data_IF_543805864561
#
_entry.id   IF_543805864561
#
_cell.length_a   1.000
_cell.length_b   1.000
_cell.length_c   1.000
_cell.angle_alpha   90.00
_cell.angle_beta   90.00
_cell.angle_gamma   90.00
#
_symmetry.space_group_name_H-M   'P 1'
#
loop_
_entity.id
_entity.type
_entity.pdbx_description
1 polymer ?
#
# COMPACT_ATOMS: atom_id res chain seq x y z
N UNK A 1 10.79 16.59 27.33
CA UNK A 1 11.12 17.31 26.13
C UNK A 1 10.60 16.75 24.75
N UNK A 2 9.40 17.48 23.98
CA UNK A 2 9.61 16.56 22.49
C UNK A 2 10.34 17.28 21.70
N UNK A 3 11.11 16.42 20.84
CA UNK A 3 12.34 17.22 19.38
C UNK A 3 11.68 17.29 18.26
N UNK A 4 11.42 18.20 17.18
CA UNK A 4 10.62 18.14 16.08
C UNK A 4 11.87 17.21 15.24
N UNK A 5 11.43 16.23 14.68
CA UNK A 5 12.02 15.24 13.78
C UNK A 5 11.99 15.16 12.22
N UNK A 6 10.77 15.60 11.85
CA UNK A 6 10.52 15.96 10.84
C UNK A 6 9.19 16.88 10.44
N UNK A 7 9.27 17.51 9.57
CA UNK A 7 8.10 18.31 9.13
C UNK A 7 8.02 18.50 7.61
N UNK A 8 6.90 17.62 7.18
CA UNK A 8 6.20 17.42 5.93
C UNK A 8 5.00 18.18 5.39
N UNK A 9 4.78 19.09 4.53
CA UNK A 9 3.91 19.46 3.33
C UNK A 9 3.19 18.81 2.39
N UNK A 10 2.17 18.50 2.95
CA UNK A 10 1.24 17.36 1.91
C UNK A 10 0.14 17.74 1.50
N UNK A 11 -0.02 17.36 -0.37
CA UNK A 11 -0.82 17.67 -0.89
C UNK A 11 -1.64 16.72 -1.44
N UNK A 12 -2.95 16.57 -1.79
CA UNK A 12 -3.52 14.79 -2.26
C UNK A 12 -3.45 15.42 -3.54
N UNK A 13 -3.00 14.81 -4.73
CA UNK A 13 -3.04 14.48 -5.93
C UNK A 13 -4.44 13.87 -6.91
N UNK A 14 -5.09 12.82 -6.08
CA UNK A 14 -6.48 12.02 -6.46
C UNK A 14 -7.01 12.81 -5.08
N UNK A 15 -8.86 11.87 -5.66
CA UNK A 15 -9.50 12.09 -4.87
C UNK A 15 -9.31 11.19 -3.57
N UNK A 16 -9.66 11.93 -2.17
CA UNK A 16 -9.60 11.50 -0.97
C UNK A 16 -10.33 11.23 0.04
N UNK A 17 -10.53 9.98 0.28
CA UNK A 17 -11.82 9.20 0.87
C UNK A 17 -11.47 8.95 2.06
N UNK A 18 -11.24 10.02 2.97
CA UNK A 18 -10.81 9.83 4.94
C UNK A 18 -12.45 10.19 5.06
N UNK A 19 -13.29 8.98 5.65
CA UNK A 19 -14.38 8.67 6.41
C UNK A 19 -14.09 7.58 7.07
N UNK A 20 -15.18 7.67 8.30
CA UNK A 20 -14.98 6.89 9.22
C UNK A 20 -15.65 5.36 8.96
N UNK A 21 -16.65 5.08 9.91
CA UNK A 21 -17.54 4.08 9.29
C UNK A 21 -18.25 4.20 7.95
N UNK A 22 -18.73 5.29 7.56
CA UNK A 22 -19.59 5.43 6.60
C UNK A 22 -18.73 5.96 5.42
N UNK A 23 -17.18 6.09 5.44
CA UNK A 23 -16.27 6.48 4.16
C UNK A 23 -16.83 7.95 3.71
N UNK A 24 -17.37 8.91 4.00
CA UNK A 24 -17.54 10.20 3.33
C UNK A 24 -16.43 10.99 3.91
N UNK A 25 -16.18 11.74 3.42
CA UNK A 25 -15.09 13.14 4.15
C UNK A 25 -15.68 14.36 5.18
N UNK A 26 -16.97 14.30 4.34
CA UNK A 26 -17.94 15.52 5.27
C UNK A 26 -18.97 15.21 5.84
N UNK A 27 -19.94 15.11 6.89
CA UNK A 27 -21.03 15.13 7.43
C UNK A 27 -21.56 15.91 8.19
N UNK A 28 -22.45 16.05 7.91
CA UNK A 28 -23.37 16.58 8.91
C UNK A 28 -24.05 15.96 10.15
N UNK A 29 -23.89 16.68 11.46
CA UNK A 29 -24.27 15.85 12.84
C UNK A 29 -25.01 17.56 13.32
N UNK A 30 -26.79 17.48 12.82
CA UNK A 30 -27.52 18.68 13.19
C UNK A 30 -27.36 19.55 12.39
N UNK A 31 -26.84 20.91 12.85
CA UNK A 31 -26.53 21.96 12.39
C UNK A 31 -25.08 22.20 11.78
N UNK A 32 -24.16 21.52 11.82
CA UNK A 32 -22.44 21.53 12.05
C UNK A 32 -22.24 20.56 10.91
N UNK A 33 -21.56 21.08 9.83
CA UNK A 33 -20.94 20.41 8.83
C UNK A 33 -19.44 20.27 9.57
N UNK A 34 -18.96 18.48 9.86
CA UNK A 34 -18.00 17.93 10.32
C UNK A 34 -16.82 17.84 8.72
N UNK A 35 -15.94 18.38 8.33
CA UNK A 35 -15.01 17.67 7.62
C UNK A 35 -13.68 17.06 8.59
N UNK A 36 -13.39 16.01 8.29
CA UNK A 36 -12.64 14.60 8.63
C UNK A 36 -10.84 15.40 9.00
N UNK A 37 -10.40 16.56 7.93
CA UNK A 37 -9.23 16.63 7.65
C UNK A 37 -8.27 15.19 7.07
N UNK A 38 -6.89 15.48 7.80
CA UNK A 38 -6.50 14.53 7.63
C UNK A 38 -5.65 13.84 9.10
N UNK A 39 -6.56 12.68 9.43
CA UNK A 39 -6.28 11.89 10.19
C UNK A 39 -4.70 11.44 10.89
N UNK A 40 -3.92 11.74 11.72
CA UNK A 40 -2.91 11.48 11.89
C UNK A 40 -2.92 9.66 12.37
N UNK A 41 -4.02 9.24 13.24
CA UNK A 41 -4.71 7.99 12.86
C UNK A 41 -4.06 6.84 11.88
N UNK A 42 -4.35 7.86 10.57
CA UNK A 42 -4.77 6.98 9.10
C UNK A 42 -2.86 6.75 8.71
N UNK A 43 -1.90 8.12 9.12
CA UNK A 43 -1.11 8.03 8.91
C UNK A 43 -0.13 7.34 9.23
N UNK A 44 -0.95 6.82 10.66
CA UNK A 44 0.15 5.82 11.67
C UNK A 44 0.54 4.48 11.42
N UNK A 45 -1.25 4.50 10.70
CA UNK A 45 -1.77 3.45 10.38
C UNK A 45 -0.73 2.70 8.88
N UNK A 46 -0.29 3.47 8.16
CA UNK A 46 0.24 3.73 6.94
C UNK A 46 1.93 3.48 7.36
N UNK A 47 1.83 3.59 7.89
CA UNK A 47 3.77 4.05 8.71
C UNK A 47 3.88 2.57 9.00
N UNK A 48 3.30 2.31 10.14
CA UNK A 48 3.70 0.99 10.56
C UNK A 48 3.26 -0.71 9.16
N UNK A 49 2.64 -0.68 8.37
CA UNK A 49 2.59 -1.04 7.65
C UNK A 49 3.60 -1.42 6.71
N UNK A 50 4.40 -0.20 6.41
CA UNK A 50 5.25 -0.18 5.64
C UNK A 50 6.70 -0.02 6.83
N UNK A 51 6.82 0.21 7.73
CA UNK A 51 8.00 -0.25 9.05
C UNK A 51 7.75 -1.37 9.01
N UNK A 52 6.86 -2.75 8.87
CA UNK A 52 6.68 -3.88 9.14
C UNK A 52 7.62 -4.31 7.73
N UNK A 53 6.89 -4.21 6.88
CA UNK A 53 7.52 -4.33 5.51
C UNK A 53 9.29 -4.31 4.97
N UNK A 54 9.55 -3.61 5.58
CA UNK A 54 11.07 -3.04 5.96
C UNK A 54 11.94 -4.75 6.57
N UNK A 55 11.09 -4.67 8.21
CA UNK A 55 11.84 -4.82 8.95
C UNK A 55 11.51 -6.45 8.17
N UNK A 56 10.45 -6.98 7.75
CA UNK A 56 9.95 -8.28 7.43
C UNK A 56 11.33 -8.43 5.86
N UNK A 57 11.78 -7.74 5.01
CA UNK A 57 12.47 -7.69 4.16
C UNK A 57 14.17 -7.92 4.59
N UNK A 58 14.07 -7.02 5.12
CA UNK A 58 15.64 -6.83 6.07
C UNK A 58 15.74 -8.69 6.81
N UNK A 59 15.16 -9.19 7.39
CA UNK A 59 14.69 -10.55 7.78
C UNK A 59 15.19 -11.52 7.04
N UNK A 60 13.93 -11.55 6.10
CA UNK A 60 14.54 -11.90 5.05
C UNK A 60 15.77 -11.99 4.11
N UNK A 61 15.89 -11.31 4.03
CA UNK A 61 17.44 -11.12 2.81
C UNK A 61 18.66 -11.14 3.79
N UNK A 62 18.42 -10.80 4.99
CA UNK A 62 19.69 -12.03 5.82
C UNK A 62 19.45 -13.19 6.70
N UNK A 63 18.62 -13.69 6.51
CA UNK A 63 18.28 -14.76 7.51
C UNK A 63 17.45 -16.07 6.70
N UNK A 64 16.88 -15.61 5.32
CA UNK A 64 15.82 -16.51 4.61
C UNK A 64 14.56 -17.03 5.24
N UNK A 65 14.19 -15.87 6.19
CA UNK A 65 13.27 -16.33 6.76
C UNK A 65 11.83 -15.29 7.55
N UNK A 66 11.30 -14.82 7.50
CA UNK A 66 10.47 -13.93 8.08
C UNK A 66 9.56 -14.48 9.47
N UNK A 67 10.15 -13.99 10.80
CA UNK A 67 9.40 -14.37 11.97
C UNK A 67 8.32 -13.26 12.02
N UNK A 68 6.90 -13.14 12.11
CA UNK A 68 5.84 -12.02 12.33
C UNK A 68 5.93 -11.93 13.11
N UNK A 69 6.22 -12.15 14.30
CA UNK A 69 6.59 -11.97 15.80
C UNK A 69 7.45 -10.77 16.09
N UNK A 70 8.69 -11.54 15.46
CA UNK A 70 9.54 -10.52 15.76
C UNK A 70 9.35 -9.20 14.58
N UNK A 71 8.75 -9.19 13.85
CA UNK A 71 8.47 -8.15 12.73
C UNK A 71 7.45 -7.46 13.91
N UNK A 72 6.68 -7.74 14.61
CA UNK A 72 5.43 -6.94 14.94
C UNK A 72 6.22 -5.97 16.52
N UNK A 73 6.94 -7.06 16.93
CA UNK A 73 8.09 -7.00 18.10
C UNK A 73 8.70 -5.65 18.22
N UNK A 74 9.14 -5.67 16.95
CA UNK A 74 10.57 -4.53 16.68
C UNK A 74 9.85 -3.07 16.26
N UNK A 75 8.78 -3.72 15.25
CA UNK A 75 8.10 -2.68 15.36
C UNK A 75 7.38 -1.65 16.20
N UNK A 76 6.93 -2.73 17.43
CA UNK A 76 6.32 -1.94 17.91
C UNK A 76 6.86 -1.12 19.04
N UNK A 77 8.65 -1.86 19.21
CA UNK A 77 9.81 -1.08 19.93
C UNK A 77 10.01 0.32 19.55
N UNK A 78 9.74 0.71 18.24
CA UNK A 78 9.62 2.01 17.58
C UNK A 78 8.37 2.69 17.31
N UNK A 79 7.51 2.25 16.84
CA UNK A 79 6.06 3.20 16.81
C UNK A 79 4.83 2.47 17.72
N UNK A 80 5.74 1.92 19.23
CA UNK A 80 4.38 1.43 19.87
C UNK A 80 3.55 0.06 19.22
N UNK A 81 2.55 -0.75 20.10
CA UNK A 81 1.90 -1.37 20.13
C UNK A 81 0.25 -1.25 20.78
N UNK A 82 -0.67 -1.13 20.46
CA UNK A 82 -1.56 -0.85 20.85
C UNK A 82 -2.66 -2.16 22.23
N UNK A 83 -1.56 -3.60 21.67
CA UNK A 83 -2.30 -4.37 22.48
C UNK A 83 -1.43 -5.65 22.61
N UNK A 84 -2.26 -6.24 23.81
CA UNK A 84 -1.29 -7.50 24.73
C UNK A 84 -0.17 -7.36 25.27
N UNK A 85 0.68 -8.34 25.86
CA UNK A 85 1.42 -8.04 27.03
C UNK A 85 2.83 -7.04 26.70
N UNK A 86 2.71 -6.91 25.53
CA UNK A 86 3.46 -5.82 24.43
C UNK A 86 3.02 -4.58 23.94
N UNK A 87 2.28 -3.93 24.94
CA UNK A 87 1.67 -2.55 25.03
C UNK A 87 2.59 -2.04 25.47
N UNK A 88 2.54 -0.76 24.40
CA UNK A 88 4.12 -0.19 24.50
C UNK A 88 3.71 1.25 23.80
N UNK A 89 3.67 2.63 24.31
CA UNK A 89 3.27 3.82 23.75
C UNK A 89 4.56 4.00 22.62
N UNK A 90 4.05 4.66 21.95
CA UNK A 90 5.04 5.13 20.59
C UNK A 90 6.22 6.20 21.52
N UNK A 91 7.37 5.91 20.61
CA UNK A 91 8.00 7.14 20.95
C UNK A 91 7.86 8.07 19.72
N UNK A 92 6.79 8.50 19.15
CA UNK A 92 6.73 9.10 18.11
C UNK A 92 5.39 9.85 18.37
N UNK A 93 5.17 10.62 18.55
CA UNK A 93 3.60 11.98 18.23
C UNK A 93 3.94 12.75 16.71
N UNK A 94 2.65 12.31 16.21
CA UNK A 94 2.05 12.71 15.24
C UNK A 94 1.37 14.00 14.89
N UNK A 95 1.64 15.20 14.39
CA UNK A 95 0.53 16.42 14.24
C UNK A 95 -0.01 16.63 12.82
N UNK A 96 -1.07 17.02 13.15
CA UNK A 96 -1.51 16.47 11.67
C UNK A 96 -2.51 18.37 11.29
N UNK A 97 -2.08 19.35 10.56
CA UNK A 97 -2.92 20.78 10.75
C UNK A 97 -3.22 20.78 9.27
N UNK A 98 -4.24 20.86 8.90
CA UNK A 98 -5.40 21.19 7.88
C UNK A 98 -5.09 22.26 7.11
N UNK A 99 -4.20 22.63 6.23
CA UNK A 99 -4.55 24.21 6.19
C UNK A 99 -5.63 24.55 4.95
N UNK A 100 -6.00 23.69 4.16
CA UNK A 100 -7.35 23.65 3.31
C UNK A 100 -7.24 22.51 2.80
N UNK A 101 -9.16 22.55 2.81
CA UNK A 101 -9.24 21.87 1.73
C UNK A 101 -10.70 21.98 0.90
N UNK A 102 -10.91 21.25 -0.25
CA UNK A 102 -12.51 21.45 -0.73
C UNK A 102 -13.04 20.13 -1.07
N UNK A 103 -14.26 20.03 -0.69
CA UNK A 103 -14.80 19.61 -0.51
C UNK A 103 -16.07 19.12 -1.31
N UNK A 104 -15.88 18.13 -2.43
CA UNK A 104 -16.98 17.46 -3.65
C UNK A 104 -17.63 15.96 -3.52
N UNK A 105 -18.79 16.34 -4.36
CA UNK A 105 -19.71 15.23 -4.44
C UNK A 105 -19.38 13.86 -4.86
N UNK A 106 -18.90 13.16 -4.12
CA UNK A 106 -18.90 11.26 -4.99
C UNK A 106 -19.40 11.26 -6.27
N UNK A 107 -20.99 11.97 -6.75
CA UNK A 107 -21.44 11.62 -7.90
C UNK A 107 -20.52 12.34 -9.08
N UNK A 108 -19.58 13.19 -8.76
CA UNK A 108 -18.27 13.65 -10.06
C UNK A 108 -17.19 12.55 -10.15
N UNK A 109 -17.21 11.82 -9.55
CA UNK A 109 -16.18 10.59 -9.20
C UNK A 109 -16.57 9.18 -9.50
N UNK A 110 -17.68 8.72 -10.15
CA UNK A 110 -18.75 7.82 -10.47
C UNK A 110 -18.50 7.14 -11.23
N UNK A 111 -17.25 7.35 -11.78
CA UNK A 111 -16.45 6.67 -13.12
C UNK A 111 -15.31 6.11 -12.42
N UNK A 112 -14.29 6.40 -11.17
CA UNK A 112 -13.93 5.25 -10.94
C UNK A 112 -14.71 4.06 -10.50
N UNK A 113 -14.53 2.52 -10.64
CA UNK A 113 -15.41 1.75 -10.22
C UNK A 113 -15.35 1.34 -8.86
N UNK A 114 -14.06 1.82 -8.09
CA UNK A 114 -14.02 1.69 -6.55
C UNK A 114 -14.57 2.02 -6.06
N UNK A 115 -15.33 3.93 -6.21
CA UNK A 115 -16.53 4.46 -5.86
C UNK A 115 -17.59 4.48 -6.30
N UNK A 116 -18.16 3.68 -7.24
CA UNK A 116 -19.40 3.08 -7.42
C UNK A 116 -19.85 2.12 -6.60
N UNK A 117 -18.64 0.84 -6.61
CA UNK A 117 -18.94 -0.19 -5.15
C UNK A 117 -18.96 0.33 -4.06
N UNK A 118 -18.42 1.01 -3.39
CA UNK A 118 -18.05 1.56 -2.40
C UNK A 118 -19.80 2.78 -1.44
N UNK A 119 -20.56 3.00 -2.38
CA UNK A 119 -21.56 3.39 -2.72
C UNK A 119 -23.22 3.03 -3.05
N UNK A 120 -22.93 1.82 -3.28
CA UNK A 120 -23.79 1.12 -3.76
C UNK A 120 -24.82 1.06 -3.13
N UNK A 121 -26.24 1.37 -3.38
CA UNK A 121 -26.91 1.33 -1.98
C UNK A 121 -26.99 2.66 -0.93
N UNK A 122 -25.84 3.44 -1.19
CA UNK A 122 -26.13 4.63 -0.11
C UNK A 122 -26.19 6.16 -1.40
N UNK A 123 -26.96 7.21 -0.69
CA UNK A 123 -27.66 7.98 -0.97
C UNK A 123 -26.42 9.16 -1.04
N UNK A 124 -25.01 9.00 -1.53
CA UNK A 124 -23.86 9.54 -1.64
C UNK A 124 -23.06 9.94 -0.60
N UNK A 125 -21.79 11.10 -0.87
CA UNK A 125 -20.95 11.27 0.26
C UNK A 125 -20.11 12.08 -0.45
N UNK A 126 -19.04 12.77 0.12
CA UNK A 126 -18.09 13.68 -0.56
C UNK A 126 -16.72 13.33 -0.21
N UNK A 127 -15.78 13.77 -1.01
CA UNK A 127 -14.62 13.56 -0.79
C UNK A 127 -13.76 15.17 -0.64
N UNK A 128 -12.64 14.95 -0.76
CA UNK A 128 -11.76 16.00 -0.28
C UNK A 128 -10.71 16.10 -1.99
N UNK A 129 -10.56 17.23 -2.43
CA UNK A 129 -10.07 17.85 -3.25
C UNK A 129 -8.97 19.14 -3.00
N UNK A 130 -7.85 19.00 -3.38
CA UNK A 130 -6.77 19.80 -3.69
C UNK A 130 -6.28 20.32 -1.78
N UNK A 131 -6.48 19.18 -0.65
CA UNK A 131 -6.10 19.43 0.16
C UNK A 131 -5.20 19.23 0.90
N UNK A 132 -4.70 20.53 1.73
CA UNK A 132 -2.88 20.73 1.72
C UNK A 132 -2.88 20.19 3.31
N UNK A 133 -2.09 20.15 3.36
CA UNK A 133 -1.80 19.80 5.19
C UNK A 133 -0.51 19.59 5.68
N UNK A 134 -0.12 20.51 6.63
CA UNK A 134 0.89 19.89 7.53
C UNK A 134 1.58 18.94 8.05
N UNK A 135 2.06 18.28 8.54
CA UNK A 135 2.68 16.74 9.22
C UNK A 135 3.94 17.03 9.92
N UNK A 136 4.08 17.36 11.15
CA UNK A 136 5.13 16.97 12.08
C UNK A 136 5.00 16.02 12.76
N UNK A 137 6.66 15.25 13.04
CA UNK A 137 6.51 14.10 13.75
C UNK A 137 7.67 14.96 14.36
N UNK A 138 7.11 14.31 15.63
CA UNK A 138 7.95 14.23 17.18
C UNK A 138 9.09 13.23 17.63
N UNK A 139 10.07 13.37 18.34
CA UNK A 139 10.07 12.23 18.92
C UNK A 139 9.70 12.43 20.54
N UNK A 140 9.43 11.60 21.15
CA UNK A 140 8.85 11.27 22.48
C UNK A 140 9.91 10.70 23.38
N UNK A 141 10.67 10.73 24.49
CA UNK A 141 11.05 10.33 25.59
C UNK A 141 9.83 9.31 26.20
N UNK A 142 10.39 7.88 26.19
CA UNK A 142 8.90 6.95 26.18
C UNK A 142 9.61 6.67 28.41
N UNK A 143 8.24 6.32 29.01
CA UNK A 143 8.89 6.49 30.82
C UNK A 143 9.59 4.66 30.47
N UNK A 144 9.68 4.21 29.87
CA UNK A 144 9.76 2.73 29.66
C UNK A 144 11.21 2.42 29.16
N UNK A 145 12.06 4.01 28.76
CA UNK A 145 13.40 3.73 27.57
C UNK A 145 14.19 5.01 28.87
N UNK A 146 15.24 3.94 29.05
CA UNK A 146 16.55 5.49 29.64
C UNK A 146 16.90 6.50 28.99
N UNK A 147 17.07 5.45 27.28
CA UNK A 147 17.39 6.34 26.57
C UNK A 147 16.41 7.15 25.24
N UNK A 148 16.63 7.67 24.02
CA UNK A 148 15.94 7.93 23.08
C UNK A 148 15.87 7.12 22.03
N UNK A 149 15.54 6.84 20.98
CA UNK A 149 15.96 5.93 19.91
C UNK A 149 17.10 6.02 19.30
N UNK A 150 17.38 5.32 19.08
CA UNK A 150 19.11 5.00 17.81
C UNK A 150 18.74 6.18 16.63
N UNK A 151 20.10 6.28 16.48
CA UNK A 151 19.96 7.15 15.62
C UNK A 151 19.31 6.04 14.26
N UNK A 152 19.77 4.62 14.00
CA UNK A 152 19.23 3.83 12.89
C UNK A 152 17.67 3.69 12.53
N UNK A 153 17.25 3.59 14.24
CA UNK A 153 15.98 3.38 14.47
C UNK A 153 15.42 4.25 13.89
N UNK A 154 15.68 6.09 14.14
CA UNK A 154 15.04 7.01 13.75
C UNK A 154 15.13 7.14 12.54
N UNK A 155 15.87 6.43 11.21
CA UNK A 155 16.15 6.90 10.16
C UNK A 155 15.01 5.63 9.42
N UNK A 156 14.91 4.14 10.07
CA UNK A 156 14.33 3.70 9.30
C UNK A 156 12.97 3.91 9.97
N UNK A 157 12.42 4.63 10.68
CA UNK A 157 11.36 4.95 11.37
C UNK A 157 10.95 6.22 9.84
N UNK A 158 11.98 7.20 10.05
CA UNK A 158 11.29 8.32 9.05
C UNK A 158 11.51 7.79 7.37
N UNK A 159 12.45 7.19 7.29
CA UNK A 159 12.55 6.58 5.97
C UNK A 159 11.10 5.65 5.20
N UNK A 160 10.51 5.00 6.33
CA UNK A 160 9.55 4.17 6.07
C UNK A 160 7.60 4.71 5.91
N UNK A 161 8.38 5.88 6.97
CA UNK A 161 6.97 7.56 6.56
C UNK A 161 7.01 7.42 5.29
N UNK A 162 8.39 8.50 5.04
CA UNK A 162 8.45 8.97 3.66
C UNK A 162 8.09 7.58 2.33
N UNK A 163 8.84 6.43 2.31
CA UNK A 163 8.39 5.62 1.47
C UNK A 163 6.44 5.19 1.37
N UNK A 164 6.12 5.22 3.05
CA UNK A 164 4.14 5.20 2.81
C UNK A 164 3.45 6.23 2.17
N UNK A 165 4.12 7.85 2.39
CA UNK A 165 3.46 8.47 1.84
C UNK A 165 3.46 9.06 0.43
N UNK A 166 4.79 8.36 -0.14
CA UNK A 166 5.17 8.54 -1.55
C UNK A 166 4.67 6.99 -2.64
N UNK A 167 4.69 6.08 -1.89
CA UNK A 167 4.21 4.49 -2.32
C UNK A 167 2.65 3.97 -2.14
N UNK A 168 1.92 4.77 -1.32
CA UNK A 168 0.94 4.93 -1.05
C UNK A 168 -0.10 6.09 -0.84
N UNK A 169 -1.37 5.28 -1.13
CA UNK A 169 -2.46 6.42 -1.03
C UNK A 169 -3.33 6.50 0.06
N UNK A 170 -3.61 7.05 0.66
CA UNK A 170 -4.49 7.47 2.41
C UNK A 170 -6.19 7.32 1.84
N UNK A 171 -6.81 6.35 2.91
CA UNK A 171 -7.84 6.29 2.93
C UNK A 171 -8.64 5.24 1.98
N UNK A 172 -9.97 5.36 1.68
CA UNK A 172 -10.24 3.96 0.75
C UNK A 172 -10.31 4.00 -0.67
N UNK A 173 -9.87 3.23 -1.35
CA UNK A 173 -8.97 2.98 -1.92
C UNK A 173 -7.84 3.46 -2.62
N UNK A 174 -6.64 3.36 -1.53
CA UNK A 174 -5.69 3.75 -0.98
C UNK A 174 -4.26 2.78 -2.43
N UNK A 175 -4.95 1.61 -1.70
CA UNK A 175 -4.52 0.68 -2.80
C UNK A 175 -4.08 1.16 -4.36
N UNK A 176 -5.16 1.41 -4.65
CA UNK A 176 -5.88 1.32 -6.34
C UNK A 176 -5.48 2.89 -6.79
N UNK A 177 -4.81 3.71 -6.50
CA UNK A 177 -4.61 5.16 -7.30
C UNK A 177 -5.04 6.33 -6.60
N UNK A 178 -6.30 5.70 -4.85
CA UNK A 178 -7.24 7.05 -4.74
C UNK A 178 -6.25 7.83 -3.09
N UNK A 179 -6.48 8.76 -2.59
CA UNK A 179 -5.69 9.41 -1.91
C UNK A 179 -4.62 9.66 -1.95
N UNK A 180 -3.46 9.86 -3.00
CA UNK A 180 -2.32 9.91 -2.91
C UNK A 180 -1.64 11.22 -2.90
N UNK A 181 -0.82 11.67 -2.06
CA UNK A 181 -0.26 12.53 -1.87
C UNK A 181 0.91 12.98 -2.48
N UNK A 182 1.11 14.00 -2.93
CA UNK A 182 2.45 14.90 -3.56
C UNK A 182 3.20 15.42 -1.84
N UNK A 183 4.49 15.26 -1.32
CA UNK A 183 4.89 15.83 -0.38
C UNK A 183 5.96 16.38 -0.85
N UNK A 184 6.42 17.73 0.35
CA UNK A 184 7.54 18.46 0.02
C UNK A 184 8.04 18.22 1.81
N UNK A 185 9.45 17.86 1.69
CA UNK A 185 9.94 17.81 3.17
C UNK A 185 10.84 19.37 3.83
N UNK A 186 10.09 19.67 4.67
CA UNK A 186 10.58 21.22 5.30
C UNK A 186 11.78 21.19 6.03
N UNK A 187 11.70 20.22 7.21
CA UNK A 187 12.59 19.92 8.09
C UNK A 187 12.83 18.21 8.07
N UNK A 188 13.95 17.96 8.18
CA UNK A 188 14.71 16.38 8.69
C UNK A 188 15.85 16.14 9.20
N UNK A 189 15.51 15.66 10.56
CA UNK A 189 16.72 15.78 11.72
C UNK A 189 17.70 14.42 11.47
N UNK A 190 17.47 13.97 10.54
CA UNK A 190 18.40 12.86 10.37
C UNK A 190 19.24 13.05 8.64
N UNK A 191 18.91 14.63 8.29
CA UNK A 191 19.64 14.94 6.91
C UNK A 191 19.78 14.05 5.76
N UNK A 192 18.95 13.00 5.58
CA UNK A 192 19.04 11.59 5.14
C UNK A 192 18.40 12.13 3.73
N UNK A 193 16.94 12.25 4.20
CA UNK A 193 15.84 12.12 3.30
C UNK A 193 15.44 13.33 2.39
N UNK A 194 14.95 14.75 2.95
CA UNK A 194 14.98 15.95 2.76
C UNK A 194 14.93 16.26 1.08
N UNK A 195 16.52 15.77 0.76
CA UNK A 195 17.06 15.94 -0.50
C UNK A 195 16.21 15.40 -1.74
N UNK A 196 16.20 13.96 -1.26
CA UNK A 196 15.86 12.85 -1.93
C UNK A 196 14.41 12.92 -2.29
N UNK A 197 13.62 13.29 -1.58
CA UNK A 197 11.71 13.61 -1.27
C UNK A 197 12.35 14.93 -2.45
N UNK A 198 12.72 15.96 -3.03
CA UNK A 198 12.04 17.19 -2.63
C UNK A 198 12.49 16.61 -4.02
N UNK A 199 13.14 15.60 -4.74
CA UNK A 199 13.90 15.43 -5.91
C UNK A 199 12.43 14.77 -6.66
N UNK A 200 11.82 14.39 -6.24
CA UNK A 200 11.15 12.39 -6.49
C UNK A 200 10.11 13.67 -7.83
N UNK A 201 9.69 14.49 -7.44
CA UNK A 201 8.81 15.79 -8.08
C UNK A 201 9.59 16.12 -9.82
N UNK A 202 10.76 16.37 -9.94
CA UNK A 202 11.48 15.96 -10.76
C UNK A 202 11.86 14.61 -11.79
N UNK A 203 11.20 14.59 -13.20
CA UNK A 203 10.81 13.72 -13.93
C UNK A 203 12.41 12.60 -14.20
N UNK A 204 13.40 13.36 -14.29
CA UNK A 204 14.52 13.23 -14.59
C UNK A 204 15.34 12.05 -13.68
N UNK A 205 15.20 12.68 -12.35
CA UNK A 205 16.10 11.88 -11.42
C UNK A 205 15.06 11.24 -10.23
N UNK A 206 13.34 11.48 -10.91
CA UNK A 206 12.59 10.42 -9.94
C UNK A 206 12.91 9.49 -9.71
N UNK A 207 13.24 8.39 -10.39
CA UNK A 207 13.44 7.19 -10.18
C UNK A 207 14.98 6.79 -9.47
N UNK A 208 15.97 7.63 -9.98
CA UNK A 208 16.93 7.03 -9.18
C UNK A 208 16.90 7.93 -7.72
N UNK A 209 16.03 9.02 -7.03
CA UNK A 209 15.80 9.57 -5.80
C UNK A 209 15.00 8.57 -4.95
N UNK A 210 13.74 7.78 -5.82
CA UNK A 210 13.08 6.60 -4.94
C UNK A 210 13.56 5.76 -4.52
N UNK A 211 14.55 4.93 -5.66
CA UNK A 211 15.70 4.36 -5.59
C UNK A 211 16.86 4.14 -4.37
N UNK A 212 17.45 5.44 -4.22
CA UNK A 212 17.98 5.57 -3.08
C UNK A 212 17.02 6.08 -1.28
N UNK A 213 16.13 6.31 -1.51
CA UNK A 213 14.82 6.50 -0.41
C UNK A 213 14.95 5.25 -0.09
N UNK A 214 14.46 4.00 -0.91
CA UNK A 214 14.25 2.84 -0.99
C UNK A 214 15.48 1.86 -0.33
N UNK A 215 16.58 1.99 -1.20
CA UNK A 215 17.82 1.24 -0.55
C UNK A 215 18.28 1.72 0.98
N UNK A 216 18.10 3.13 0.97
CA UNK A 216 18.92 3.67 2.47
C UNK A 216 18.04 3.26 3.98
N UNK A 217 16.32 2.82 3.54
CA UNK A 217 15.70 2.65 4.44
C UNK A 217 15.59 1.41 4.71
N UNK A 218 16.38 0.63 3.78
CA UNK A 218 16.33 -1.12 3.77
C UNK A 218 18.02 -1.48 4.21
N UNK A 219 18.96 -0.51 4.17
CA UNK A 219 19.85 -0.37 4.39
C UNK A 219 20.24 -0.33 6.08
N UNK A 220 19.26 0.42 6.77
CA UNK A 220 19.14 0.60 7.95
C UNK A 220 18.38 -0.25 8.67
N UNK A 221 17.55 -0.42 7.98
CA UNK A 221 16.67 -1.70 8.63
C UNK A 221 17.19 -2.90 8.92
N UNK A 222 18.07 -3.22 7.66
CA UNK A 222 19.12 -4.73 7.80
C UNK A 222 19.93 -4.58 9.35
N UNK A 223 20.62 -3.16 9.81
CA UNK A 223 21.06 -2.70 10.69
C UNK A 223 20.26 -3.07 12.13
N UNK A 224 19.25 -2.34 11.66
CA UNK A 224 18.46 -2.63 13.02
C UNK A 224 17.70 -3.99 13.92
N UNK A 225 17.83 -4.69 12.16
CA UNK A 225 17.45 -6.65 12.61
C UNK A 225 18.64 -7.21 12.93
N UNK A 226 20.33 -6.99 12.52
CA UNK A 226 21.02 -7.66 13.15
C UNK A 226 21.07 -7.52 14.30
N UNK A 227 20.81 -6.30 15.36
CA UNK A 227 21.12 -5.90 16.53
C UNK A 227 20.15 -6.97 17.36
N UNK A 228 19.28 -7.92 16.53
CA UNK A 228 18.52 -8.23 17.75
C UNK A 228 18.41 -9.97 17.17
N UNK A 229 19.59 -10.59 17.14
CA UNK A 229 19.61 -12.14 16.50
C UNK A 229 18.45 -12.77 16.22
N UNK A 230 19.24 -13.42 15.11
CA UNK A 230 18.56 -14.64 14.24
C UNK A 230 19.18 -15.95 13.99
N UNK A 231 18.20 -16.85 14.18
CA UNK A 231 18.85 -18.28 13.66
C UNK A 231 18.63 -17.96 11.71
N UNK A 232 19.20 -18.91 11.04
CA UNK A 232 19.19 -18.92 9.93
C UNK A 232 18.35 -20.29 9.67
N UNK A 233 17.04 -19.82 8.90
CA UNK A 233 15.97 -21.11 8.70
C UNK A 233 15.52 -20.68 7.41
N UNK A 234 16.02 -21.48 5.73
CA UNK A 234 15.08 -21.21 4.83
C UNK A 234 14.25 -21.73 4.52
N UNK A 235 12.77 -20.59 4.40
CA UNK A 235 11.86 -20.83 3.77
C UNK A 235 11.68 -20.68 2.23
N UNK A 236 10.84 -20.95 1.67
CA UNK A 236 10.64 -20.74 0.02
C UNK A 236 10.23 -19.25 -0.37
N UNK A 237 9.32 -18.45 0.37
CA UNK A 237 8.72 -17.81 0.39
C UNK A 237 8.34 -16.72 1.88
N UNK A 238 8.52 -15.57 1.85
CA UNK A 238 8.11 -14.33 3.25
C UNK A 238 6.67 -15.13 4.05
N UNK A 239 6.80 -15.33 4.91
CA UNK A 239 4.91 -15.51 5.37
C UNK A 239 4.21 -14.37 5.53
N UNK A 240 4.88 -13.02 5.22
CA UNK A 240 4.12 -12.15 5.30
C UNK A 240 4.75 -10.98 3.87
N UNK A 241 4.25 -9.99 3.82
CA UNK A 241 4.93 -9.00 2.27
C UNK A 241 5.79 -8.74 2.98
N UNK A 242 7.22 -8.50 2.40
CA UNK A 242 8.28 -8.27 2.92
C UNK A 242 9.06 -6.95 1.83
N UNK A 243 9.54 -6.42 2.05
CA UNK A 243 10.74 -5.41 1.34
C UNK A 243 11.71 -5.44 1.16
N UNK A 244 12.10 -6.56 0.31
CA UNK A 244 13.53 -7.29 0.40
C UNK A 244 13.40 -7.97 -1.16
N UNK A 245 15.10 -7.64 -1.34
CA UNK A 245 15.57 -8.21 -3.07
C UNK A 245 16.76 -8.69 -3.41
N UNK A 246 17.63 -9.17 -2.28
CA UNK A 246 18.71 -9.24 -1.98
C UNK A 246 18.53 -10.99 -2.16
N UNK A 247 17.61 -11.51 -1.58
CA UNK A 247 17.35 -12.98 -1.35
C UNK A 247 16.04 -13.08 -2.29
N UNK A 248 16.33 -13.94 -3.29
CA UNK A 248 15.20 -14.60 -3.75
C UNK A 248 14.11 -16.07 -2.94
N UNK A 249 12.55 -15.62 -3.78
CA UNK A 249 12.00 -17.30 -3.29
C UNK A 249 12.56 -17.86 -4.31
N UNK A 250 12.23 -19.23 -3.99
CA UNK A 250 12.84 -20.48 -4.20
C UNK A 250 12.32 -21.27 -4.88
N UNK A 251 10.72 -20.85 -5.31
CA UNK A 251 9.41 -21.36 -6.13
C UNK A 251 9.35 -20.49 -7.34
N UNK A 252 8.73 -21.30 -8.33
CA UNK A 252 8.36 -20.83 -9.88
C UNK A 252 9.33 -19.91 -10.44
N UNK A 253 10.89 -20.35 -10.27
CA UNK A 253 11.93 -19.41 -11.51
C UNK A 253 12.92 -18.29 -10.27
N UNK A 254 12.98 -18.36 -9.12
CA UNK A 254 13.25 -17.21 -8.23
C UNK A 254 13.01 -16.28 -8.54
N UNK A 255 12.57 -15.24 -7.20
CA UNK A 255 11.64 -14.07 -7.48
C UNK A 255 12.01 -13.08 -6.06
N UNK A 256 12.54 -11.59 -6.44
CA UNK A 256 12.33 -11.21 -5.22
C UNK A 256 10.92 -10.81 -4.75
N UNK A 257 11.35 -10.78 -3.33
CA UNK A 257 10.01 -9.96 -2.43
C UNK A 257 9.66 -9.03 -2.54
N UNK A 258 10.04 -8.08 -2.98
CA UNK A 258 9.04 -6.66 -3.27
C UNK A 258 10.14 -5.90 -4.85
N UNK A 259 9.32 -5.89 -5.79
CA UNK A 259 9.10 -5.45 -6.54
C UNK A 259 8.90 -3.47 -6.86
N UNK A 260 9.58 -2.54 -7.27
CA UNK A 260 9.33 -1.54 -7.49
C UNK A 260 9.20 -1.29 -9.09
N UNK A 261 7.99 -0.31 -9.50
CA UNK A 261 8.11 0.03 -10.68
C UNK A 261 7.77 1.70 -10.79
N UNK A 262 8.02 2.22 -11.67
CA UNK A 262 7.87 3.59 -11.82
C UNK A 262 7.59 3.57 -13.37
N UNK A 263 6.10 4.50 -13.51
CA UNK A 263 5.63 4.26 -15.05
C UNK A 263 5.43 6.23 -15.27
N UNK A 264 6.02 6.45 -15.65
CA UNK A 264 5.98 7.81 -16.82
C UNK A 264 4.95 8.45 -17.76
N UNK A 265 4.05 9.26 -17.65
CA UNK A 265 3.37 9.43 -18.98
C UNK A 265 2.95 11.05 -18.92
N UNK A 266 2.32 11.46 -20.26
CA UNK A 266 2.03 13.26 -20.49
C UNK A 266 0.35 13.13 -19.16
N UNK A 267 -0.10 12.09 -19.21
CA UNK A 267 -1.98 12.46 -17.99
C UNK A 267 -1.46 12.87 -16.64
N UNK A 268 -2.80 13.38 -16.47
CA UNK A 268 -2.69 14.15 -14.87
C UNK A 268 -2.89 13.13 -13.96
N UNK A 269 -2.86 12.91 -12.72
CA UNK A 269 -2.85 12.00 -11.51
C UNK A 269 -4.46 11.67 -11.58
N UNK A 270 -5.53 12.03 -12.02
CA UNK A 270 -7.02 11.89 -12.00
C UNK A 270 -7.25 10.62 -12.80
N UNK A 271 -6.49 10.86 -14.32
CA UNK A 271 -6.37 10.28 -14.98
C UNK A 271 -6.07 8.22 -14.84
N UNK A 272 -5.08 8.66 -14.44
CA UNK A 272 -3.72 7.88 -13.88
C UNK A 272 -4.37 6.44 -12.73
N UNK A 273 -5.11 7.59 -11.79
CA UNK A 273 -6.07 6.61 -11.25
C UNK A 273 -7.20 6.23 -11.70
N UNK A 274 -7.58 6.48 -12.76
CA UNK A 274 -9.10 5.70 -13.63
C UNK A 274 -8.13 4.49 -14.47
N UNK A 275 -7.13 4.44 -14.78
CA UNK A 275 -6.87 3.63 -15.43
C UNK A 275 -6.38 2.14 -14.89
N UNK A 276 -5.24 3.05 -13.25
CA UNK A 276 -5.39 1.66 -12.49
C UNK A 276 -6.08 1.24 -12.28
N UNK A 277 -7.70 1.51 -11.58
CA UNK A 277 -9.19 1.01 -10.91
C UNK A 277 -9.68 0.26 -12.75
N UNK A 278 -9.39 1.08 -13.57
CA UNK A 278 -9.92 0.07 -14.71
C UNK A 278 -9.15 -1.13 -14.93
N UNK A 279 -7.64 -1.32 -15.22
CA UNK A 279 -6.98 -2.13 -15.19
C UNK A 279 -7.50 -3.32 -13.79
N UNK A 280 -8.24 -3.07 -12.87
CA UNK A 280 -8.56 -3.94 -11.16
C UNK A 280 -10.16 -4.24 -11.54
N UNK A 281 -10.51 -3.94 -12.94
CA UNK A 281 -12.14 -3.92 -12.95
C UNK A 281 -12.11 -4.78 -14.31
N UNK A 282 -12.39 -6.56 -13.95
CA UNK A 282 -12.15 -7.02 -15.47
C UNK A 282 -12.68 -6.33 -16.54
N UNK A 283 -14.52 -6.14 -16.67
CA UNK A 283 -15.25 -5.87 -18.12
C UNK A 283 -13.99 -4.48 -18.78
N UNK A 284 -13.60 -3.28 -17.46
CA UNK A 284 -13.16 -2.54 -18.16
C UNK A 284 -11.34 -2.70 -18.29
N UNK A 285 -10.66 -3.35 -17.77
CA UNK A 285 -9.42 -3.54 -18.15
C UNK A 285 -9.71 -4.65 -19.52
N UNK A 286 -10.42 -5.84 -20.07
CA UNK A 286 -10.79 -5.94 -21.39
C UNK A 286 -11.14 -5.25 -22.05
N UNK A 287 -12.38 -4.16 -22.23
CA UNK A 287 -12.73 -3.55 -23.14
C UNK A 287 -10.99 -2.62 -23.14
N UNK A 288 -10.48 -2.07 -22.71
CA UNK A 288 -9.62 -1.29 -22.98
C UNK A 288 -8.10 -1.95 -23.29
N UNK A 289 -8.06 -3.23 -22.91
CA UNK A 289 -6.82 -3.66 -23.62
C UNK A 289 -7.30 -4.39 -25.00
N UNK A 290 -8.56 -4.75 -25.35
CA UNK A 290 -9.01 -5.48 -26.71
C UNK A 290 -10.08 -4.87 -27.34
N UNK A 291 -10.82 -3.95 -26.76
CA UNK A 291 -12.09 -3.10 -27.63
C UNK A 291 -13.10 -4.41 -27.06
N UNK A 292 -12.65 -5.24 -26.53
CA UNK A 292 -14.04 -6.17 -26.61
C UNK A 292 -14.28 -6.66 -24.50
N UNK A 293 -15.86 -6.65 -24.27
CA UNK A 293 -15.99 -6.94 -23.18
C UNK A 293 -15.84 -8.24 -22.54
N UNK A 294 -16.05 -9.06 -23.56
CA UNK A 294 -16.15 -10.71 -23.79
C UNK A 294 -15.23 -11.81 -24.12
N UNK A 295 -14.12 -10.93 -24.67
CA UNK A 295 -12.89 -11.36 -24.77
C UNK A 295 -11.90 -11.92 -23.33
N UNK A 296 -11.28 -12.98 -23.53
CA UNK A 296 -10.42 -13.14 -22.09
C UNK A 296 -8.83 -12.70 -22.28
N UNK A 297 -8.31 -11.91 -21.04
CA UNK A 297 -7.19 -12.24 -21.05
C UNK A 297 -6.47 -13.47 -20.03
N UNK A 298 -5.24 -13.39 -20.10
CA UNK A 298 -4.62 -14.30 -19.19
C UNK A 298 -5.44 -14.76 -17.44
N UNK A 299 -5.50 -12.83 -17.15
CA UNK A 299 -6.01 -13.24 -15.60
C UNK A 299 -7.20 -14.00 -15.53
N UNK A 300 -8.62 -13.63 -16.47
CA UNK A 300 -9.45 -14.06 -16.74
C UNK A 300 -9.57 -16.12 -17.10
N UNK A 301 -8.42 -16.50 -18.38
CA UNK A 301 -8.23 -17.72 -18.58
C UNK A 301 -7.46 -18.12 -17.32
N UNK A 302 -6.76 -18.05 -16.46
CA UNK A 302 -6.09 -18.80 -15.34
C UNK A 302 -7.12 -18.79 -14.31
N UNK A 303 -7.68 -17.82 -13.86
CA UNK A 303 -8.67 -17.56 -12.50
C UNK A 303 -7.98 -17.36 -11.55
N UNK A 304 -6.80 -16.42 -12.10
CA UNK A 304 -5.72 -15.02 -11.01
C UNK A 304 -6.32 -13.86 -10.42
N UNK A 305 -7.47 -13.67 -10.94
CA UNK A 305 -7.91 -12.22 -10.01
C UNK A 305 -8.19 -12.36 -9.30
N UNK A 306 -8.35 -12.84 -8.26
CA UNK A 306 -8.13 -13.33 -6.84
C UNK A 306 -6.84 -12.49 -6.43
N UNK A 307 -5.68 -12.59 -6.76
CA UNK A 307 -4.42 -11.77 -6.27
C UNK A 307 -4.69 -10.27 -6.42
N UNK A 308 -5.17 -9.60 -7.09
CA UNK A 308 -6.18 -8.06 -7.21
C UNK A 308 -6.66 -7.67 -5.87
N UNK A 309 -6.82 -8.67 -4.10
CA UNK A 309 -7.50 -8.94 -3.83
C UNK A 309 -8.88 -9.66 -3.45
N UNK A 310 -8.74 -9.94 -1.98
CA UNK A 310 -10.04 -11.06 -1.95
C UNK A 310 -11.16 -10.30 -1.86
N UNK A 311 -12.08 -10.07 -1.98
CA UNK A 311 -13.47 -9.42 -1.36
C UNK A 311 -14.02 -9.88 0.55
N UNK A 312 -13.95 -9.16 0.48
CA UNK A 312 -14.79 -9.35 2.18
C UNK A 312 -16.05 -10.71 1.88
N UNK A 313 -15.61 -11.66 3.04
CA UNK A 313 -17.12 -12.42 2.86
C UNK A 313 -18.25 -11.83 2.50
N UNK A 314 -18.80 -11.95 1.17
CA UNK A 314 -20.02 -11.87 0.73
C UNK A 314 -21.01 -12.85 1.67
N UNK A 315 -21.74 -12.25 2.78
CA UNK A 315 -23.23 -13.00 3.14
C UNK A 315 -23.25 -14.51 2.08
N UNK A 316 -23.58 -15.86 2.33
CA UNK A 316 -23.42 -16.52 1.85
C UNK A 316 -24.74 -16.41 0.78
N UNK A 317 -26.05 -15.80 1.44
CA UNK A 317 -26.89 -15.71 1.75
C UNK A 317 -28.20 -15.49 -0.03
N UNK A 318 -27.19 -15.46 -1.07
CA UNK A 318 -27.83 -14.66 -2.30
C UNK A 318 -27.08 -15.93 -3.00
N UNK A 319 -28.06 -16.63 -3.72
CA UNK A 319 -27.76 -17.95 -4.99
C UNK A 319 -27.37 -17.16 -6.04
N UNK A 320 -27.36 -16.04 -6.30
CA UNK A 320 -26.97 -15.20 -7.38
C UNK A 320 -25.63 -14.32 -7.17
N UNK A 321 -24.71 -14.29 -5.83
CA UNK A 321 -23.33 -13.90 -5.84
C UNK A 321 -22.02 -14.29 -7.11
N UNK A 322 -21.44 -13.67 -7.18
CA UNK A 322 -20.10 -13.98 -8.33
C UNK A 322 -19.51 -13.32 -7.81
N UNK A 323 -18.57 -14.02 -7.86
CA UNK A 323 -16.59 -13.99 -7.12
C UNK A 323 -16.07 -14.97 -6.59
N UNK A 324 -14.90 -14.40 -5.55
CA UNK A 324 -14.20 -15.46 -5.02
C UNK A 324 -14.68 -14.98 -3.61
N UNK A 325 -15.05 -16.55 -2.83
CA UNK A 325 -15.35 -16.68 -1.24
C UNK A 325 -13.94 -17.11 -0.75
N UNK A 326 -14.14 -16.68 0.69
CA UNK A 326 -12.45 -17.82 1.14
C UNK A 326 -13.35 -19.11 2.05
N UNK A 327 -13.07 -19.83 1.85
CA UNK A 327 -13.69 -21.31 2.46
C UNK A 327 -13.05 -22.14 3.63
N UNK A 328 -11.69 -22.01 2.98
CA UNK A 328 -10.67 -22.44 4.56
C UNK A 328 -10.05 -21.57 4.98
N UNK A 329 -9.49 -20.78 6.17
CA UNK A 329 -8.67 -20.30 6.62
C UNK A 329 -9.15 -19.13 7.66
N UNK A 330 -7.86 -18.91 8.76
CA UNK A 330 -7.94 -18.27 9.80
C UNK A 330 -8.29 -16.52 9.44
N UNK A 331 -8.47 -16.30 8.58
CA UNK A 331 -8.08 -15.14 7.39
C UNK A 331 -9.82 -14.31 6.78
N UNK A 332 -10.47 -13.37 7.28
CA UNK A 332 -11.58 -12.82 6.75
C UNK A 332 -11.35 -12.02 5.53
N UNK A 333 -10.26 -11.69 5.00
CA UNK A 333 -9.95 -10.93 3.95
C UNK A 333 -8.17 -11.00 3.84
N UNK A 334 -7.88 -10.98 2.44
CA UNK A 334 -6.81 -10.51 2.46
C UNK A 334 -6.56 -9.18 1.05
N UNK A 335 -5.42 -7.93 1.46
CA UNK A 335 -5.89 -6.92 0.43
C UNK A 335 -4.55 -7.52 -0.61
N UNK A 336 -5.14 -6.54 -2.07
CA UNK A 336 -4.09 -6.53 -3.00
C UNK A 336 -2.53 -6.56 -2.36
N UNK A 337 -2.13 -7.14 -3.03
CA UNK A 337 -0.10 -7.19 -2.82
C UNK A 337 0.46 -6.06 -3.99
N UNK A 338 -0.58 -5.63 -4.57
CA UNK A 338 -0.36 -4.34 -5.95
C UNK A 338 -0.45 -3.24 -4.97
N UNK A 339 0.27 -2.38 -4.90
CA UNK A 339 -0.20 -1.10 -4.71
C UNK A 339 0.33 -0.34 -5.06
N UNK A 340 -1.00 0.75 -5.74
CA UNK A 340 -0.59 1.93 -7.02
C UNK A 340 -1.24 3.29 -6.45
N UNK A 341 0.46 3.91 -6.77
CA UNK A 341 -0.13 5.51 -6.55
C UNK A 341 -0.29 6.12 -8.19
N UNK A 342 -0.71 7.48 -7.79
CA UNK A 342 -1.32 8.10 -9.27
C UNK A 342 -0.56 9.48 -8.63
N UNK A 343 0.15 9.80 -9.41
CA UNK A 343 1.26 11.57 -9.46
C UNK A 343 0.45 12.18 -10.90
N UNK A 344 0.71 13.13 -10.97
CA UNK A 344 0.80 13.91 -11.83
C UNK A 344 1.90 13.46 -12.65
N UNK A 345 1.76 13.48 -14.27
CA UNK A 345 2.64 12.93 -15.42
C UNK A 345 3.58 11.48 -14.50
N UNK A 346 3.15 10.67 -13.56
CA UNK A 346 3.45 9.34 -13.32
C UNK A 346 2.57 8.24 -12.34
N UNK A 347 3.47 7.02 -12.22
CA UNK A 347 2.13 6.11 -11.13
C UNK A 347 3.53 5.49 -10.37
N UNK A 348 3.18 4.89 -9.45
CA UNK A 348 4.11 3.78 -9.08
C UNK A 348 3.26 2.40 -9.07
N UNK A 349 4.22 1.23 -9.30
CA UNK A 349 3.42 -0.07 -8.52
C UNK A 349 4.56 -0.24 -7.63
N UNK A 350 4.30 -0.93 -6.18
CA UNK A 350 4.92 -1.69 -5.35
C UNK A 350 4.37 -2.90 -5.40
N UNK A 351 4.80 -4.23 -5.47
CA UNK A 351 4.52 -5.63 -5.76
C UNK A 351 5.00 -6.30 -4.40
N UNK A 352 4.80 -6.79 -3.44
CA UNK A 352 4.98 -8.20 -2.63
C UNK A 352 3.77 -9.36 -2.17
N UNK A 353 5.51 -10.28 -3.06
CA UNK A 353 5.11 -11.19 -2.83
C UNK A 353 5.61 -12.11 -1.27
N UNK A 354 4.32 -12.52 -1.37
CA UNK A 354 4.39 -13.60 0.21
C UNK A 354 3.18 -14.31 0.36
N UNK A 355 3.44 -15.16 1.37
CA UNK A 355 2.21 -17.15 1.36
C UNK A 355 1.27 -16.32 2.15
N UNK A 356 0.97 -15.45 3.06
CA UNK A 356 -0.40 -14.98 3.79
C UNK A 356 -1.28 -14.60 2.87
N UNK A 357 -2.10 -15.99 1.99
CA UNK A 357 -3.10 -16.34 1.09
C UNK A 357 -3.69 -17.04 2.22
N UNK A 358 -5.51 -17.11 1.84
CA UNK A 358 -6.19 -18.25 2.57
C UNK A 358 -5.65 -19.72 1.67
N UNK A 359 -5.99 -20.93 2.64
CA UNK A 359 -5.56 -21.93 1.89
C UNK A 359 -6.74 -22.57 0.89
N UNK A 360 -7.77 -21.83 0.91
CA UNK A 360 -8.46 -22.47 -0.35
C UNK A 360 -9.41 -21.23 -0.38
N UNK A 361 -9.87 -21.20 -1.69
CA UNK A 361 -10.80 -19.89 -2.09
C UNK A 361 -12.14 -20.91 -2.86
N UNK A 362 -12.84 -20.09 -2.96
CA UNK A 362 -14.26 -21.03 -4.51
C UNK A 362 -14.26 -19.48 -4.91
N UNK A 363 -14.61 -19.95 -6.30
CA UNK A 363 -14.90 -19.07 -7.31
C UNK A 363 -16.55 -19.38 -7.85
N UNK A 364 -17.35 -18.60 -7.79
CA UNK A 364 -18.48 -18.28 -8.31
C UNK A 364 -19.08 -17.78 -9.56
N UNK A 365 -19.05 -18.13 -11.07
CA UNK A 365 -19.63 -17.56 -12.24
C UNK A 365 -20.44 -18.70 -13.06
N UNK A 366 -21.46 -17.89 -13.55
CA UNK A 366 -22.04 -18.96 -14.83
C UNK A 366 -22.83 -19.89 -14.17
N UNK A 367 -23.26 -19.99 -13.11
CA UNK A 367 -23.34 -21.32 -12.65
C UNK A 367 -22.78 -22.82 -12.17
N UNK A 368 -21.41 -22.11 -12.13
CA UNK A 368 -20.40 -23.28 -11.59
C UNK A 368 -20.04 -22.37 -10.52
N UNK A 369 -19.44 -23.74 -9.15
CA UNK A 369 -18.33 -23.53 -8.53
C UNK A 369 -17.14 -24.06 -8.84
N UNK A 370 -16.38 -23.65 -8.67
CA UNK A 370 -14.65 -23.47 -8.88
C UNK A 370 -13.69 -23.48 -7.28
N UNK A 371 -13.32 -24.79 -6.91
CA UNK A 371 -12.52 -24.60 -6.00
C UNK A 371 -11.01 -24.64 -6.52
N UNK A 372 -10.59 -23.64 -5.54
CA UNK A 372 -8.96 -23.06 -6.19
C UNK A 372 -8.50 -23.82 -4.31
N UNK A 373 -7.05 -24.43 -4.67
CA UNK A 373 -6.63 -24.65 -3.69
C UNK A 373 -5.22 -23.71 -3.95
N UNK A 374 -4.78 -22.79 -2.85
CA UNK A 374 -4.13 -22.31 -2.82
C UNK A 374 -2.87 -22.00 -2.15
N UNK A 375 -2.84 -23.18 -1.47
CA UNK A 375 -1.48 -23.80 -0.78
C UNK A 375 -0.23 -23.93 -1.37
N UNK A 376 -0.50 -24.11 -2.60
CA UNK A 376 0.47 -24.32 -3.67
C UNK A 376 1.18 -22.96 -4.11
N UNK A 377 2.61 -22.64 -3.32
CA UNK A 377 3.30 -22.06 -3.92
C UNK A 377 3.29 -20.97 -5.31
N UNK A 378 3.62 -22.84 -6.02
CA UNK A 378 3.52 -22.37 -7.87
C UNK A 378 2.45 -21.69 -8.46
N UNK A 379 1.03 -22.19 -7.48
CA UNK A 379 -0.41 -21.07 -8.28
C UNK A 379 0.06 -19.53 -7.30
N UNK A 380 0.14 -19.31 -6.58
CA UNK A 380 0.45 -18.07 -5.88
C UNK A 380 1.63 -17.17 -6.90
N UNK A 381 3.03 -17.95 -7.24
CA UNK A 381 3.67 -17.51 -8.00
C UNK A 381 2.77 -17.38 -9.37
N UNK A 382 2.74 -17.95 -10.34
CA UNK A 382 1.40 -18.03 -11.10
C UNK A 382 0.82 -16.83 -11.40
N UNK A 383 0.16 -16.81 -10.39
CA UNK A 383 -1.14 -15.62 -9.94
C UNK A 383 -0.34 -14.15 -10.07
N UNK A 384 0.92 -13.86 -9.65
CA UNK A 384 1.46 -12.70 -9.53
C UNK A 384 1.89 -12.46 -10.91
N UNK A 385 3.30 -13.43 -11.24
CA UNK A 385 3.71 -13.09 -12.64
C UNK A 385 2.22 -12.89 -13.63
N UNK A 386 1.48 -13.55 -14.18
CA UNK A 386 0.31 -13.41 -14.98
C UNK A 386 -0.67 -12.18 -14.74
N UNK A 387 -0.80 -11.70 -13.31
CA UNK A 387 -1.31 -10.47 -13.15
C UNK A 387 0.01 -9.28 -13.79
N UNK A 388 1.46 -9.28 -13.03
CA UNK A 388 2.10 -8.66 -13.54
C UNK A 388 2.34 -8.46 -14.97
N UNK A 389 2.68 -9.20 -15.64
CA UNK A 389 2.97 -9.35 -17.25
C UNK A 389 1.89 -9.04 -18.02
N UNK A 390 0.18 -8.93 -17.45
CA UNK A 390 -0.80 -8.36 -18.20
C UNK A 390 -0.86 -6.41 -17.62
N UNK A 391 -0.28 -6.44 -16.58
CA UNK A 391 -0.36 -4.97 -16.13
C UNK A 391 0.40 -4.08 -17.00
N UNK A 392 1.91 -5.12 -17.17
CA UNK A 392 2.91 -4.26 -17.92
C UNK A 392 2.69 -4.31 -19.80
N UNK A 393 1.72 -4.80 -20.32
CA UNK A 393 1.22 -4.54 -21.87
C UNK A 393 0.15 -3.72 -21.44
N UNK A 394 -1.06 -3.91 -19.93
CA UNK A 394 -2.45 -2.92 -20.49
C UNK A 394 -1.20 -1.42 -20.02
N UNK A 395 -0.32 -1.29 -19.08
CA UNK A 395 0.09 -0.04 -18.92
C UNK A 395 1.09 1.03 -20.71
N UNK A 396 1.91 -0.58 -21.11
CA UNK A 396 2.18 -0.14 -22.43
C UNK A 396 1.03 0.33 -23.65
N UNK A 397 0.24 0.00 -23.24
CA UNK A 397 -0.92 -0.15 -24.56
C UNK A 397 -1.93 0.77 -24.03
N UNK A 398 -1.41 1.47 -22.84
CA UNK A 398 -2.51 3.04 -22.00
C UNK A 398 -1.52 4.09 -22.56
N UNK A 399 0.05 3.81 -23.34
CA UNK A 399 0.84 4.99 -23.21
C UNK A 399 1.57 5.03 -22.26
N UNK A 400 2.18 4.22 -21.20
CA UNK A 400 3.00 4.35 -20.28
C UNK A 400 4.61 4.02 -20.46
N UNK A 401 5.35 4.67 -20.13
CA UNK A 401 6.94 4.07 -20.01
C UNK A 401 7.22 3.45 -18.82
N UNK A 402 7.33 2.65 -18.68
CA UNK A 402 7.72 1.59 -17.38
C UNK A 402 8.80 1.49 -17.10
N UNK A 403 9.79 1.61 -15.72
CA UNK A 403 10.81 1.35 -15.78
C UNK A 403 10.75 0.91 -14.05
N UNK A 404 11.56 -0.38 -14.00
CA UNK A 404 11.75 -0.83 -12.91
C UNK A 404 12.63 -0.77 -11.77
N UNK A 405 12.25 0.14 -10.81
CA UNK A 405 13.42 1.19 -9.87
C UNK A 405 14.49 -0.44 -8.96
N UNK A 406 13.23 -0.97 -8.50
CA UNK A 406 14.06 -2.09 -7.32
C UNK A 406 13.57 -3.37 -8.09
N UNK A 407 14.45 -4.39 -8.41
CA UNK A 407 14.27 -5.55 -8.52
C UNK A 407 13.56 -6.98 -8.37
#
# INVERSE_FOLDING_TARGET
MSRELMKIGLRNETPLLLGGYDGSYSRTLGSRVIEEGLRAQSIKGLWRWWLRAYIAGALWDLYGYVSEQKVIKLAGKILGSPSGKEAISSSFKVRTELSYSRCDRLSNITRFPRVSLLFVGRGGGYYARNLKALLSVYEVKRKDREHLLGNEERILALGSLITSLILSGIGKGGRRGLGCLNIRVFTDATNRFKRLVNIVSSPDRREEALKNIVLETHRVAKQVVRNHEGSEKEEDMPSIPSLGWERRCSVGGSREPFRLYVASTNKSAFIIAQDIQDFCTRGRRLYKSHGSYTCKDAIVEKHVAWVLGLPREQKEQKKTAHGYSIVKNKVSRRASPFIFTAHNKWMSVSIFFSKDWPESIRWRGGGEDAFLDIECLDKIYEAYNTVEEVLKEYLKKQGYKLVQVIP
#
